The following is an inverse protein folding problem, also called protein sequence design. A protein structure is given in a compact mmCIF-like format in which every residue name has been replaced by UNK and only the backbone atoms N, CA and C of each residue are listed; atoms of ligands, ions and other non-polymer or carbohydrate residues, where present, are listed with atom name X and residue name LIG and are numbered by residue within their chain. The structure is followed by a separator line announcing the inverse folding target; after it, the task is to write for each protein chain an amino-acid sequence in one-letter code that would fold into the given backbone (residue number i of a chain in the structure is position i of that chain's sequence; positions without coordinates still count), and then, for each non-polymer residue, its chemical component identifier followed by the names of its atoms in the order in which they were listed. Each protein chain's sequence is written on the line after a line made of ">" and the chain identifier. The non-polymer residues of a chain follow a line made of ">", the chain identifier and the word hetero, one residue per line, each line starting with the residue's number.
data_IF_485479741304
#
_entry.id   IF_485479741304
#
_cell.length_a   1.000
_cell.length_b   1.000
_cell.length_c   1.000
_cell.angle_alpha   90.00
_cell.angle_beta   90.00
_cell.angle_gamma   90.00
#
_symmetry.space_group_name_H-M   'P 1'
#
loop_
_entity.id
_entity.type
_entity.pdbx_description
1 polymer ?
#
# COMPACT_ATOMS: atom_id res chain seq x y z
N UNK A 1 0.46 -12.00 -1.98
CA UNK A 1 1.49 -11.53 -1.05
C UNK A 1 1.28 -11.58 0.07
N UNK A 2 2.41 -12.29 0.68
CA UNK A 2 2.11 -12.83 2.25
C UNK A 2 1.82 -11.24 3.06
N UNK A 3 1.14 -11.61 3.85
CA UNK A 3 0.41 -10.56 5.09
C UNK A 3 1.43 -9.82 5.26
N UNK A 4 2.75 -10.35 5.92
CA UNK A 4 3.96 -9.35 6.23
C UNK A 4 4.26 -8.62 4.93
N UNK A 5 4.90 -8.82 3.86
CA UNK A 5 4.81 -7.79 2.67
C UNK A 5 4.33 -6.85 2.72
N UNK A 6 2.91 -6.69 2.90
CA UNK A 6 1.72 -5.70 2.89
C UNK A 6 2.29 -4.92 4.03
N UNK A 7 2.70 -5.09 5.23
CA UNK A 7 2.81 -4.49 6.58
C UNK A 7 3.95 -3.71 6.00
N UNK A 8 5.15 -4.47 5.80
CA UNK A 8 6.20 -3.72 5.81
C UNK A 8 6.28 -2.32 4.73
N UNK A 9 5.51 -2.81 2.80
CA UNK A 9 4.98 -1.59 2.56
C UNK A 9 4.08 -0.53 2.94
N UNK A 10 3.13 -0.70 3.52
CA UNK A 10 2.50 -0.04 4.34
C UNK A 10 3.05 1.11 5.61
N UNK A 11 4.10 0.39 6.31
CA UNK A 11 5.04 1.16 7.02
C UNK A 11 6.08 1.70 6.54
N UNK A 12 6.73 1.35 5.65
CA UNK A 12 7.92 2.76 4.36
C UNK A 12 6.73 3.54 3.60
N UNK A 13 5.58 3.07 3.52
CA UNK A 13 4.59 4.33 2.70
C UNK A 13 4.32 5.17 3.94
N UNK A 14 4.27 4.57 4.68
CA UNK A 14 3.91 5.59 6.01
C UNK A 14 5.16 6.85 6.53
N UNK A 15 6.30 6.08 6.69
CA UNK A 15 7.19 6.93 7.01
C UNK A 15 7.50 7.89 5.79
N UNK A 16 7.71 7.56 4.63
CA UNK A 16 8.34 8.31 3.57
C UNK A 16 7.37 9.22 3.95
N UNK A 17 6.38 9.34 3.83
CA UNK A 17 4.97 10.46 3.87
C UNK A 17 4.59 11.19 5.06
N UNK A 18 5.05 10.88 6.43
CA UNK A 18 5.73 11.33 7.91
C UNK A 18 7.04 12.47 7.22
N UNK A 19 7.94 11.80 6.53
CA UNK A 19 8.82 12.24 6.41
C UNK A 19 9.03 14.03 5.14
N UNK A 20 7.97 13.29 3.80
CA UNK A 20 7.77 14.50 3.05
C UNK A 20 6.92 15.74 3.75
N UNK A 21 5.79 15.41 4.64
CA UNK A 21 5.03 16.16 4.91
C UNK A 21 5.86 16.94 6.46
N UNK A 22 6.66 16.41 6.92
CA UNK A 22 7.41 17.05 7.92
C UNK A 22 8.60 17.82 7.45
N UNK A 23 9.32 17.41 6.44
CA UNK A 23 10.00 18.37 5.41
C UNK A 23 8.92 20.01 4.85
N UNK A 24 7.97 19.77 4.44
CA UNK A 24 6.91 20.49 4.08
C UNK A 24 6.69 21.77 4.73
N UNK A 25 6.14 20.78 5.93
CA UNK A 25 5.95 21.85 6.98
C UNK A 25 7.12 22.80 7.72
N UNK A 26 8.61 22.65 7.07
CA UNK A 26 9.47 23.48 7.28
C UNK A 26 9.95 24.08 6.19
N UNK A 27 8.69 24.16 5.69
CA UNK A 27 9.17 25.41 4.19
C UNK A 27 10.21 24.75 3.53
N UNK A 28 10.98 23.20 3.34
CA UNK A 28 11.51 22.92 2.57
C UNK A 28 11.08 21.84 1.12
N UNK A 29 10.93 22.30 -0.14
CA UNK A 29 10.42 21.92 -1.41
C UNK A 29 11.27 20.43 -1.15
N UNK A 30 12.65 20.25 -1.00
CA UNK A 30 13.34 19.34 -1.57
C UNK A 30 14.21 18.86 0.67
N UNK A 31 14.03 17.46 0.75
CA UNK A 31 14.67 17.02 1.84
C UNK A 31 15.89 15.58 1.53
N UNK A 32 16.71 15.87 2.06
CA UNK A 32 17.74 14.99 2.08
C UNK A 32 17.33 13.55 3.08
N UNK A 33 17.20 12.32 2.51
CA UNK A 33 17.12 11.22 2.83
C UNK A 33 17.93 11.07 3.90
N UNK A 34 17.91 9.53 4.53
CA UNK A 34 18.89 9.14 5.15
C UNK A 34 19.82 8.29 4.66
N UNK A 35 20.11 7.79 3.20
CA UNK A 35 21.04 7.71 2.26
C UNK A 35 21.64 8.82 1.43
N UNK A 36 21.02 10.09 2.17
CA UNK A 36 22.02 11.36 1.52
C UNK A 36 21.21 12.04 -0.02
N UNK A 37 20.24 11.17 -0.27
CA UNK A 37 19.69 11.77 -1.41
C UNK A 37 18.56 12.59 -1.25
N UNK A 38 18.58 13.67 -2.43
CA UNK A 38 17.90 15.31 -2.64
C UNK A 38 16.38 14.13 -2.99
N UNK A 39 15.18 14.06 -2.30
CA UNK A 39 13.87 13.97 -2.41
C UNK A 39 13.48 15.09 -3.11
N UNK A 40 12.49 15.13 -3.65
CA UNK A 40 11.42 16.25 -3.81
C UNK A 40 10.42 16.18 -2.83
N UNK A 41 9.73 16.64 -1.99
CA UNK A 41 8.43 16.54 -0.84
C UNK A 41 7.24 16.54 -1.47
N UNK A 42 6.58 17.27 -2.24
CA UNK A 42 5.51 17.04 -2.80
C UNK A 42 5.06 16.22 -3.67
N UNK A 43 6.08 15.24 -4.45
CA UNK A 43 6.25 13.92 -5.17
C UNK A 43 6.82 12.79 -4.27
N UNK A 44 7.24 12.64 -3.19
CA UNK A 44 7.31 11.55 -1.84
C UNK A 44 5.75 11.08 -2.07
N UNK A 45 5.20 12.36 -1.40
CA UNK A 45 3.74 12.70 -0.84
C UNK A 45 3.05 12.10 -1.90
N UNK A 46 3.04 12.26 -2.85
CA UNK A 46 2.05 11.62 -4.01
C UNK A 46 2.39 9.83 -4.38
N UNK A 47 3.12 9.85 -4.68
CA UNK A 47 4.10 8.30 -4.30
C UNK A 47 3.68 7.32 -3.12
N UNK A 48 3.52 7.74 -2.14
CA UNK A 48 3.18 7.37 -1.14
C UNK A 48 1.23 7.18 -0.82
N UNK A 49 0.95 8.08 -1.32
CA UNK A 49 -0.72 7.75 -1.52
C UNK A 49 -0.69 7.35 -2.46
N UNK A 50 0.32 7.14 -4.09
CA UNK A 50 -0.60 5.91 -4.92
C UNK A 50 0.05 4.68 -4.48
N UNK A 51 1.00 4.53 -3.82
CA UNK A 51 1.15 3.05 -3.13
C UNK A 51 0.19 2.54 -1.89
N UNK A 52 -0.08 3.09 -1.39
CA UNK A 52 -1.48 3.50 -0.21
C UNK A 52 -2.50 2.68 -1.17
N UNK A 53 -3.22 3.48 -1.87
CA UNK A 53 -3.87 3.30 -2.61
C UNK A 53 -4.39 2.02 -3.56
N UNK A 54 -2.62 1.58 -3.99
CA UNK A 54 -2.63 0.41 -5.06
C UNK A 54 -2.78 -0.99 -3.51
N UNK A 55 -2.50 -0.82 -2.28
CA UNK A 55 -2.05 -1.47 -1.54
C UNK A 55 -4.07 -1.93 -1.03
N UNK A 56 -4.22 -0.70 -0.99
CA UNK A 56 -5.91 -0.89 -0.24
C UNK A 56 -6.90 -1.62 -1.40
N UNK A 57 -6.95 -1.55 -2.88
CA UNK A 57 -7.47 -1.98 -4.01
C UNK A 57 -6.99 -3.22 -3.93
N UNK A 58 -5.56 -4.11 -3.73
CA UNK A 58 -5.30 -4.83 -3.86
C UNK A 58 -6.25 -5.93 -2.73
N UNK A 59 -6.55 -5.57 -1.93
CA UNK A 59 -7.32 -5.97 -0.72
C UNK A 59 -8.37 -6.37 -1.07
N UNK A 60 -9.30 -5.39 -1.67
CA UNK A 60 -10.51 -5.71 -2.50
C UNK A 60 -10.59 -6.85 -3.25
N UNK A 61 -9.91 -7.62 -3.63
CA UNK A 61 -9.57 -8.76 -4.83
C UNK A 61 -9.80 -10.07 -4.32
N UNK A 62 -9.51 -9.74 -3.21
CA UNK A 62 -9.25 -11.45 -2.10
C UNK A 62 -10.96 -12.27 -1.25
N UNK A 63 -11.79 -11.19 -1.76
CA UNK A 63 -13.24 -11.62 -1.10
C UNK A 63 -13.98 -12.37 -1.66
N UNK A 64 -13.75 -12.14 -3.24
CA UNK A 64 -14.38 -12.39 -4.64
C UNK A 64 -13.61 -14.07 -5.00
N UNK A 65 -12.70 -14.03 -4.86
CA UNK A 65 -12.05 -15.60 -5.03
C UNK A 65 -12.12 -16.79 -4.26
N UNK A 66 -12.28 -16.33 -2.93
CA UNK A 66 -12.86 -16.92 -1.69
C UNK A 66 -14.43 -17.57 -1.85
N UNK A 67 -15.46 -16.52 -2.34
CA UNK A 67 -17.08 -16.76 -2.49
C UNK A 67 -17.35 -17.70 -3.80
N UNK A 68 -16.30 -17.35 -4.95
CA UNK A 68 -16.48 -18.22 -5.94
C UNK A 68 -16.02 -20.01 -5.93
N UNK A 69 -15.21 -19.70 -4.46
CA UNK A 69 -14.37 -21.20 -4.80
C UNK A 69 -15.50 -22.17 -3.76
N UNK A 70 -15.97 -21.32 -2.89
CA UNK A 70 -16.95 -22.02 -1.61
C UNK A 70 -18.23 -21.82 -2.67
N UNK A 71 -18.36 -21.40 -3.40
CA UNK A 71 -19.83 -21.55 -4.05
C UNK A 71 -19.80 -22.94 -5.02
N UNK A 72 -18.56 -23.11 -5.71
CA UNK A 72 -18.28 -24.03 -6.26
C UNK A 72 -18.05 -25.67 -6.15
N UNK A 73 -17.58 -25.60 -4.84
CA UNK A 73 -17.63 -26.79 -3.77
C UNK A 73 -18.93 -27.15 -3.05
N UNK A 74 -19.92 -26.12 -2.84
CA UNK A 74 -21.31 -26.39 -2.43
C UNK A 74 -22.27 -26.65 -3.55
N UNK A 75 -21.95 -26.38 -4.96
CA UNK A 75 -22.66 -27.33 -5.78
C UNK A 75 -22.40 -29.13 -6.17
N UNK A 76 -21.03 -29.32 -5.99
CA UNK A 76 -20.49 -30.46 -6.65
C UNK A 76 -20.89 -31.50 -5.36
N UNK A 77 -21.37 -31.23 -4.52
CA UNK A 77 -21.98 -31.85 -3.33
C UNK A 77 -23.65 -31.82 -2.76
N UNK A 78 -24.22 -31.11 -4.16
CA UNK A 78 -25.32 -31.64 -4.22
C UNK A 78 -26.27 -32.69 -5.82
N UNK A 79 -25.37 -32.98 -6.10
CA UNK A 79 -24.95 -33.49 -7.48
C UNK A 79 -24.62 -34.99 -7.19
N UNK A 80 -24.52 -35.50 -5.50
CA UNK A 80 -24.17 -36.79 -5.20
C UNK A 80 -25.74 -37.47 -4.54
#
# INVERSE_FOLDING_TARGET
>A
MIRKQRIALALIGFAILCFGVGALSRGHLHYRNWWGAAVFAPFAIVVSILAFAAALKWRSREPEAFNTIRLKDRHDHSQL
#
